data_IF_123585869347
#
_entry.id   IF_123585869347
#
_cell.length_a   1.000
_cell.length_b   1.000
_cell.length_c   1.000
_cell.angle_alpha   90.00
_cell.angle_beta   90.00
_cell.angle_gamma   90.00
#
_symmetry.space_group_name_H-M   'P 1'
#
loop_
_entity.id
_entity.type
_entity.pdbx_description
1 polymer ?
#
# COMPACT_ATOMS: atom_id res chain seq x y z
N UNK A 1 -13.11 2.27 -26.38
CA UNK A 1 -12.66 2.04 -25.12
C UNK A 1 -11.79 3.75 -25.14
N UNK A 2 -11.45 4.15 -23.73
CA UNK A 2 -11.07 5.86 -23.79
C UNK A 2 -9.33 5.28 -23.88
N UNK A 3 -8.85 6.38 -24.58
CA UNK A 3 -7.20 6.74 -24.11
C UNK A 3 -6.31 7.52 -23.45
N UNK A 4 -7.10 7.14 -22.33
CA UNK A 4 -6.58 7.68 -20.97
C UNK A 4 -5.87 6.27 -20.01
N UNK A 5 -5.30 5.54 -20.92
CA UNK A 5 -4.87 4.24 -20.30
C UNK A 5 -3.11 4.24 -19.88
N UNK A 6 -2.21 5.12 -20.39
CA UNK A 6 -0.75 5.22 -20.19
C UNK A 6 -0.43 6.09 -18.90
N UNK A 7 -0.45 7.23 -18.65
CA UNK A 7 -0.18 8.13 -17.87
C UNK A 7 -0.75 7.62 -16.55
N UNK A 8 -2.38 7.60 -16.44
CA UNK A 8 -3.22 7.37 -15.50
C UNK A 8 -2.58 5.76 -14.65
N UNK A 9 -2.13 4.76 -15.25
CA UNK A 9 -1.69 3.48 -15.11
C UNK A 9 -0.37 4.26 -14.34
N UNK A 10 0.65 4.36 -14.92
CA UNK A 10 2.31 4.91 -14.05
C UNK A 10 1.60 5.80 -13.30
N UNK A 11 0.50 7.16 -12.49
CA UNK A 11 -0.02 7.63 -11.84
C UNK A 11 -0.06 6.91 -10.75
N UNK A 12 -1.12 5.40 -11.03
CA UNK A 12 -1.72 4.50 -9.84
C UNK A 12 -0.75 3.86 -9.56
N UNK A 13 0.76 3.40 -10.55
CA UNK A 13 1.62 2.80 -10.06
C UNK A 13 2.43 2.86 -8.79
N UNK A 14 2.54 4.98 -9.50
CA UNK A 14 3.53 5.69 -8.46
C UNK A 14 2.81 5.35 -6.71
N UNK A 15 1.64 5.75 -6.97
CA UNK A 15 0.77 6.00 -5.83
C UNK A 15 0.58 4.44 -4.71
N UNK A 16 0.83 3.67 -5.51
CA UNK A 16 1.03 2.00 -4.71
C UNK A 16 2.35 2.33 -4.08
N UNK A 17 3.51 2.06 -4.94
CA UNK A 17 5.00 2.40 -4.37
C UNK A 17 5.27 3.53 -3.07
N UNK A 18 4.16 4.57 -3.50
CA UNK A 18 4.24 5.84 -2.16
C UNK A 18 3.84 5.00 -1.13
N UNK A 19 2.83 3.88 -1.30
CA UNK A 19 1.62 3.40 -0.26
C UNK A 19 2.57 2.89 0.51
N UNK A 20 3.15 1.55 -0.22
CA UNK A 20 4.19 0.42 0.29
C UNK A 20 5.32 1.14 0.92
N UNK A 21 6.27 2.03 0.81
CA UNK A 21 7.18 2.96 1.28
C UNK A 21 6.80 3.51 2.69
N UNK A 22 5.41 3.84 2.59
CA UNK A 22 4.79 4.52 3.80
C UNK A 22 4.74 3.80 4.73
N UNK A 23 3.61 2.59 4.28
CA UNK A 23 3.26 1.56 5.02
C UNK A 23 5.00 0.70 5.45
N UNK A 24 6.08 0.72 4.89
CA UNK A 24 7.21 0.04 5.54
C UNK A 24 8.11 0.37 6.47
N UNK A 25 7.81 1.97 6.44
CA UNK A 25 8.16 3.12 7.40
C UNK A 25 7.45 2.80 8.57
N UNK A 26 6.17 3.10 8.41
CA UNK A 26 5.17 2.93 9.47
C UNK A 26 5.79 2.03 10.55
N UNK A 27 5.65 0.29 9.97
CA UNK A 27 6.38 -1.16 10.47
C UNK A 27 7.81 -0.27 11.22
N UNK A 28 8.49 0.32 10.48
CA UNK A 28 10.34 0.46 11.30
C UNK A 28 10.02 1.17 12.53
N UNK A 29 9.32 2.15 12.15
CA UNK A 29 9.60 3.43 13.30
C UNK A 29 8.42 3.26 14.67
N UNK A 30 7.18 2.25 14.32
CA UNK A 30 6.31 2.26 15.23
C UNK A 30 5.36 3.11 14.93
N UNK A 31 5.31 3.36 13.74
CA UNK A 31 3.97 4.81 13.53
C UNK A 31 2.59 4.14 12.89
N UNK A 32 1.31 4.53 13.87
CA UNK A 32 0.07 4.99 13.49
C UNK A 32 -0.23 5.15 11.92
N UNK A 33 -0.39 4.75 11.02
CA UNK A 33 -0.65 5.05 9.92
C UNK A 33 -2.10 4.72 9.78
N UNK A 34 -3.25 5.75 9.31
CA UNK A 34 -4.95 5.26 8.92
C UNK A 34 -4.76 3.91 8.28
N UNK A 35 -5.48 2.92 8.56
CA UNK A 35 -5.87 2.08 8.04
C UNK A 35 -7.29 1.54 7.67
N UNK A 36 -7.68 1.13 6.77
CA UNK A 36 -9.49 1.18 6.54
C UNK A 36 -9.32 -0.45 7.19
N UNK A 37 -10.49 -0.65 7.98
CA UNK A 37 -10.77 -1.72 8.43
C UNK A 37 -12.18 -1.52 9.55
N UNK A 38 -12.92 -3.04 8.93
CA UNK A 38 -14.53 -2.98 9.23
C UNK A 38 -15.73 -1.71 9.04
N UNK A 39 -14.56 -1.18 7.85
CA UNK A 39 -15.74 -0.02 7.36
C UNK A 39 -15.14 1.02 8.49
N UNK A 40 -14.45 1.73 8.80
CA UNK A 40 -13.82 2.70 9.51
C UNK A 40 -12.24 2.75 9.45
N UNK A 41 -11.87 4.31 9.37
CA UNK A 41 -10.54 4.66 9.83
C UNK A 41 -10.05 4.37 10.60
N UNK A 42 -9.41 3.10 11.07
CA UNK A 42 -8.40 2.96 12.33
C UNK A 42 -6.76 3.64 12.42
N UNK A 43 -6.70 3.67 13.47
CA UNK A 43 -4.77 4.27 13.44
C UNK A 43 -4.27 3.16 14.47
N UNK A 44 -3.64 2.13 13.38
CA UNK A 44 -2.55 1.48 14.01
C UNK A 44 -1.37 1.18 13.38
N UNK A 45 -0.51 0.41 13.99
CA UNK A 45 0.74 0.41 13.61
C UNK A 45 0.21 -0.76 12.69
N UNK A 46 0.92 -0.87 11.42
CA UNK A 46 0.74 -1.57 10.63
C UNK A 46 1.10 -2.99 10.63
N UNK A 47 0.59 -4.54 10.49
CA UNK A 47 0.83 -5.66 10.55
C UNK A 47 2.49 -5.66 10.00
N UNK A 48 3.54 -6.70 10.15
CA UNK A 48 4.43 -7.17 9.44
C UNK A 48 4.26 -7.69 8.21
N UNK A 49 3.56 -7.47 7.20
CA UNK A 49 3.53 -8.43 6.03
C UNK A 49 4.88 -9.31 5.72
N UNK A 50 4.69 -10.09 6.15
CA UNK A 50 5.77 -11.13 6.07
C UNK A 50 5.96 -11.32 4.40
N UNK A 51 6.11 -10.96 3.46
CA UNK A 51 6.12 -10.59 2.15
C UNK A 51 6.13 -12.11 1.61
N UNK A 52 4.78 -12.70 1.02
CA UNK A 52 4.71 -14.08 1.02
C UNK A 52 5.13 -13.94 -0.87
N UNK A 53 6.33 -14.80 -0.55
CA UNK A 53 6.59 -14.87 -1.70
C UNK A 53 5.62 -15.56 -2.65
N UNK A 54 5.50 -15.06 -3.53
CA UNK A 54 4.41 -15.65 -4.48
C UNK A 54 5.29 -16.55 -5.46
N UNK A 55 5.64 -17.71 -5.08
CA UNK A 55 6.51 -18.75 -5.95
C UNK A 55 5.49 -18.97 -7.10
N UNK A 56 5.22 -18.22 -7.96
CA UNK A 56 4.83 -18.80 -9.51
C UNK A 56 5.52 -20.30 -9.84
N UNK A 57 4.01 -20.86 -10.44
CA UNK A 57 5.00 -22.40 -10.93
C UNK A 57 5.48 -22.19 -12.15
#
# INVERSE_FOLDING_TARGET
MEKHTEYTFLGLQALQRAAAKVYENAIKNGIKIPIWKDGSIKFEIPPEIAKQTVKRP
#
